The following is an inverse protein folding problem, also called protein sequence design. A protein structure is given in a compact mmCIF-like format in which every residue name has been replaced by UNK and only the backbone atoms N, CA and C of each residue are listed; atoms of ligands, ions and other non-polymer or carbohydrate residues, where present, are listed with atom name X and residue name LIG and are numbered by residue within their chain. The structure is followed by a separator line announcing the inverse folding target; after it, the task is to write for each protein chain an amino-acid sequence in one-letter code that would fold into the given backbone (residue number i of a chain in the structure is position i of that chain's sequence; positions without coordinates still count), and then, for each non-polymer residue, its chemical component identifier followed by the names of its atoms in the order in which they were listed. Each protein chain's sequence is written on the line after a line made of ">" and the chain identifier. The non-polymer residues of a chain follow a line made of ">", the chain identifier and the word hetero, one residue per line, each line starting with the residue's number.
data_IF_275439742404
#
_entry.id   IF_275439742404
#
_cell.length_a   1.000
_cell.length_b   1.000
_cell.length_c   1.000
_cell.angle_alpha   90.00
_cell.angle_beta   90.00
_cell.angle_gamma   90.00
#
_symmetry.space_group_name_H-M   'P 1'
#
loop_
_entity.id
_entity.type
_entity.pdbx_description
1 polymer ?
#
# COMPACT_ATOMS: atom_id res chain seq x y z
N UNK A 1 6.94 -19.77 -13.04
CA UNK A 1 8.48 -20.33 -12.20
C UNK A 1 9.26 -18.74 -12.29
N UNK A 2 8.61 -18.25 -11.44
CA UNK A 2 8.71 -17.74 -9.80
C UNK A 2 10.40 -18.88 -9.16
N UNK A 3 11.31 -17.74 -9.06
CA UNK A 3 11.57 -17.53 -7.75
C UNK A 3 12.30 -16.67 -7.33
N UNK A 4 12.33 -15.40 -6.74
CA UNK A 4 12.32 -15.21 -5.69
C UNK A 4 13.86 -14.12 -5.54
N UNK A 5 13.55 -12.79 -5.27
CA UNK A 5 14.71 -12.45 -4.28
C UNK A 5 14.90 -12.69 -3.06
N UNK A 6 15.78 -12.12 -2.45
CA UNK A 6 16.16 -12.14 -0.62
C UNK A 6 17.54 -11.56 -0.61
N UNK A 7 17.25 -10.06 -0.23
CA UNK A 7 18.13 -9.53 0.62
C UNK A 7 18.06 -9.86 1.75
N UNK A 8 18.18 -9.69 2.84
CA UNK A 8 19.89 -8.77 3.33
C UNK A 8 21.04 -9.52 4.23
N UNK A 9 22.18 -8.72 4.16
CA UNK A 9 23.20 -8.72 5.36
C UNK A 9 22.79 -9.59 6.63
N UNK A 10 23.50 -10.26 7.18
CA UNK A 10 23.93 -9.93 8.68
C UNK A 10 25.20 -10.64 8.77
N UNK A 11 26.55 -10.68 8.77
CA UNK A 11 27.64 -11.18 8.99
C UNK A 11 27.70 -11.91 10.14
N UNK A 12 28.31 -13.33 10.33
CA UNK A 12 29.11 -13.88 11.55
C UNK A 12 30.10 -14.36 10.46
N UNK A 13 30.84 -14.73 10.36
CA UNK A 13 32.13 -14.97 10.91
C UNK A 13 32.75 -16.93 10.81
N UNK A 14 34.07 -17.02 10.48
CA UNK A 14 35.01 -17.50 10.46
C UNK A 14 34.41 -18.93 11.03
N UNK A 15 35.02 -20.05 10.47
CA UNK A 15 34.82 -21.49 10.80
C UNK A 15 36.19 -21.41 11.66
N UNK A 16 35.70 -21.67 13.24
CA UNK A 16 36.59 -22.06 14.30
C UNK A 16 35.72 -23.77 15.01
N UNK A 17 36.39 -24.47 15.08
CA UNK A 17 36.05 -25.18 15.88
C UNK A 17 34.65 -25.42 16.57
N UNK A 18 33.86 -26.15 16.18
CA UNK A 18 32.90 -26.54 16.75
C UNK A 18 33.03 -27.23 18.25
N UNK A 19 32.89 -26.40 18.84
CA UNK A 19 32.24 -27.00 20.21
C UNK A 19 30.90 -27.07 20.45
N UNK A 20 30.65 -28.25 20.79
CA UNK A 20 29.08 -28.97 21.24
C UNK A 20 28.19 -28.22 22.00
N UNK A 21 27.75 -27.18 21.80
CA UNK A 21 27.08 -26.16 22.45
C UNK A 21 26.14 -26.98 23.50
N UNK A 22 26.47 -26.83 24.92
CA UNK A 22 25.59 -27.47 25.92
C UNK A 22 24.88 -26.26 26.18
N UNK A 23 23.51 -26.84 26.40
CA UNK A 23 22.18 -26.01 26.70
C UNK A 23 22.06 -26.77 27.96
N UNK A 24 22.49 -25.98 29.16
CA UNK A 24 21.80 -25.45 30.55
C UNK A 24 20.74 -25.13 31.15
N UNK A 25 19.56 -25.74 31.47
CA UNK A 25 18.71 -25.20 31.92
C UNK A 25 18.41 -25.77 33.27
N UNK A 26 18.09 -24.60 34.73
CA UNK A 26 17.62 -25.37 35.70
C UNK A 26 18.49 -26.07 36.44
N UNK A 27 19.86 -26.00 36.01
CA UNK A 27 20.60 -27.34 36.46
C UNK A 27 20.48 -28.39 35.84
N UNK A 28 20.05 -28.31 34.35
CA UNK A 28 19.94 -29.83 33.86
C UNK A 28 20.39 -29.42 32.70
N UNK A 29 21.18 -30.34 32.52
CA UNK A 29 21.78 -30.56 30.57
C UNK A 29 20.59 -30.52 29.95
N UNK A 30 20.13 -30.44 28.98
CA UNK A 30 19.54 -30.66 27.68
C UNK A 30 19.95 -31.10 26.57
N UNK A 31 19.33 -32.06 26.20
CA UNK A 31 19.61 -33.67 25.32
C UNK A 31 18.38 -33.49 24.67
N UNK A 32 17.60 -33.11 25.02
CA UNK A 32 15.91 -33.19 23.68
C UNK A 32 15.28 -31.83 23.78
N UNK A 33 14.18 -32.03 22.86
CA UNK A 33 13.44 -30.46 22.81
C UNK A 33 12.07 -30.60 23.87
N UNK A 34 12.20 -32.21 24.36
CA UNK A 34 10.89 -32.46 25.13
C UNK A 34 11.40 -31.89 26.78
N UNK A 35 12.91 -32.48 26.94
CA UNK A 35 13.73 -31.91 28.68
C UNK A 35 13.98 -30.13 28.30
N UNK A 36 13.96 -29.73 26.99
CA UNK A 36 13.94 -28.01 27.11
C UNK A 36 12.60 -27.83 27.40
N UNK A 37 11.59 -28.29 27.05
CA UNK A 37 10.09 -27.53 27.47
C UNK A 37 9.58 -28.54 28.68
N UNK A 38 10.27 -29.41 30.01
CA UNK A 38 10.66 -29.74 31.19
C UNK A 38 11.32 -28.75 32.09
N UNK A 39 12.24 -28.23 31.71
CA UNK A 39 12.95 -27.22 32.14
C UNK A 39 13.17 -25.54 31.86
N UNK A 40 12.15 -25.22 30.87
CA UNK A 40 11.72 -24.07 30.30
C UNK A 40 11.82 -23.07 31.29
N UNK A 41 13.02 -22.32 31.64
CA UNK A 41 13.17 -20.70 32.13
C UNK A 41 12.85 -19.59 31.31
N UNK A 42 12.27 -18.64 31.68
CA UNK A 42 12.45 -17.37 31.07
C UNK A 42 13.57 -16.66 31.11
N UNK A 43 14.88 -16.25 31.75
CA UNK A 43 15.72 -15.44 32.06
C UNK A 43 16.87 -16.41 30.96
N UNK A 44 17.19 -17.69 31.56
CA UNK A 44 17.87 -18.77 30.90
C UNK A 44 17.88 -19.02 29.38
N UNK A 45 16.60 -19.02 28.62
CA UNK A 45 16.24 -19.23 27.15
C UNK A 45 16.25 -17.73 26.92
N UNK A 46 15.82 -16.87 27.27
CA UNK A 46 16.20 -15.14 27.00
C UNK A 46 17.80 -15.36 26.67
N UNK A 47 18.53 -15.18 27.62
CA UNK A 47 20.12 -15.65 27.61
C UNK A 47 20.49 -16.29 26.33
N UNK A 48 20.48 -18.03 26.41
CA UNK A 48 20.22 -18.43 25.42
C UNK A 48 20.20 -17.82 23.81
N UNK A 49 19.12 -17.37 23.74
CA UNK A 49 18.41 -16.47 22.43
C UNK A 49 19.39 -15.37 22.13
N UNK A 50 19.63 -14.25 23.00
CA UNK A 50 20.50 -13.48 23.12
C UNK A 50 21.79 -13.47 22.16
N UNK A 51 22.58 -14.85 23.12
CA UNK A 51 23.90 -15.11 22.68
C UNK A 51 24.08 -15.97 21.16
N UNK A 52 23.03 -16.65 21.03
CA UNK A 52 22.99 -17.20 19.38
C UNK A 52 23.29 -18.73 20.27
N UNK A 53 23.05 -18.91 21.39
CA UNK A 53 23.56 -20.71 21.72
C UNK A 53 22.18 -21.54 20.84
N UNK A 54 21.47 -21.07 21.52
CA UNK A 54 20.18 -21.44 21.30
C UNK A 54 20.19 -21.97 20.52
N UNK A 55 19.83 -20.80 19.15
CA UNK A 55 20.12 -21.03 17.46
C UNK A 55 21.12 -22.14 17.33
N UNK A 56 22.51 -22.35 17.77
CA UNK A 56 23.21 -23.08 17.25
C UNK A 56 22.94 -24.38 17.76
N UNK A 57 22.50 -24.88 19.26
CA UNK A 57 21.87 -25.81 19.80
C UNK A 57 20.80 -26.39 18.70
N UNK A 58 20.12 -25.61 18.32
CA UNK A 58 19.07 -26.42 17.53
C UNK A 58 19.49 -27.06 16.07
N UNK A 59 20.64 -26.08 15.43
CA UNK A 59 21.08 -26.52 14.14
C UNK A 59 22.21 -27.90 14.64
N UNK A 60 23.10 -28.12 15.38
CA UNK A 60 23.33 -29.03 16.11
C UNK A 60 22.61 -30.24 16.33
N UNK A 61 21.59 -30.51 17.23
CA UNK A 61 20.57 -30.73 17.22
C UNK A 61 19.21 -31.48 15.98
N UNK A 62 19.58 -30.59 14.85
CA UNK A 62 18.94 -31.17 13.51
C UNK A 62 17.20 -30.73 13.81
N UNK A 63 16.97 -29.84 14.62
CA UNK A 63 15.66 -28.57 14.59
C UNK A 63 15.40 -28.19 13.96
N UNK A 64 15.45 -27.87 12.46
CA UNK A 64 15.44 -26.84 11.59
C UNK A 64 14.31 -26.10 11.36
N UNK A 65 13.25 -27.01 11.15
CA UNK A 65 11.76 -26.07 11.43
C UNK A 65 12.02 -25.17 12.61
N UNK A 66 12.08 -25.13 13.73
CA UNK A 66 12.40 -24.42 15.13
C UNK A 66 13.53 -23.61 14.85
N UNK A 67 14.41 -23.56 14.00
CA UNK A 67 15.61 -22.95 14.03
C UNK A 67 15.73 -21.32 12.85
N UNK A 68 14.75 -22.10 11.98
CA UNK A 68 14.00 -21.11 10.63
C UNK A 68 13.15 -20.31 11.31
N UNK A 69 11.80 -20.61 12.07
CA UNK A 69 11.26 -19.72 13.13
C UNK A 69 12.20 -18.67 14.11
N UNK A 70 13.09 -19.31 14.49
CA UNK A 70 13.88 -18.58 15.76
C UNK A 70 15.11 -17.68 14.54
N UNK A 71 15.14 -17.72 13.33
CA UNK A 71 16.07 -16.69 12.70
C UNK A 71 15.23 -15.66 11.88
N UNK A 72 14.26 -16.29 11.97
CA UNK A 72 12.75 -15.11 11.43
C UNK A 72 12.85 -13.97 12.23
N UNK A 73 12.89 -14.43 14.04
CA UNK A 73 12.57 -13.88 14.98
C UNK A 73 13.10 -12.41 15.19
N UNK A 74 12.58 -11.27 15.11
CA UNK A 74 13.36 -10.07 15.73
C UNK A 74 13.39 -9.70 17.21
N UNK A 75 15.35 -9.93 17.62
CA UNK A 75 15.67 -9.87 19.07
C UNK A 75 15.32 -8.51 19.28
N UNK A 76 14.65 -7.34 18.81
CA UNK A 76 14.19 -6.23 19.27
C UNK A 76 12.65 -6.17 19.30
N UNK A 77 12.21 -7.65 18.29
CA UNK A 77 10.66 -7.24 19.13
C UNK A 77 10.35 -7.53 20.86
N UNK A 78 9.35 -6.63 21.50
CA UNK A 78 8.83 -6.92 22.87
C UNK A 78 8.02 -7.91 22.51
N UNK A 79 7.41 -8.70 22.29
CA UNK A 79 6.59 -10.18 22.46
C UNK A 79 7.52 -10.82 22.19
N UNK A 80 9.20 -11.23 21.84
CA UNK A 80 9.90 -11.75 21.92
C UNK A 80 10.28 -13.36 22.03
N UNK A 81 9.48 -12.76 23.96
CA UNK A 81 9.77 -14.09 24.74
C UNK A 81 8.10 -15.05 24.56
N UNK A 82 7.19 -14.13 24.17
CA UNK A 82 6.16 -14.69 23.84
C UNK A 82 6.08 -15.79 22.72
N UNK A 83 7.06 -15.17 21.35
CA UNK A 83 7.01 -15.71 20.24
C UNK A 83 7.88 -16.93 20.74
N UNK A 84 8.75 -16.81 20.98
CA UNK A 84 9.58 -18.13 21.92
C UNK A 84 9.10 -19.43 22.30
N UNK A 85 8.19 -18.77 22.85
CA UNK A 85 6.87 -20.05 23.58
C UNK A 85 6.45 -20.85 22.58
N UNK A 86 5.72 -20.04 21.54
CA UNK A 86 5.18 -20.42 20.16
C UNK A 86 6.07 -21.33 19.74
N UNK A 87 7.46 -20.95 19.41
CA UNK A 87 8.37 -21.90 18.69
C UNK A 87 8.16 -22.96 19.44
N UNK A 88 8.60 -23.23 20.75
CA UNK A 88 9.12 -24.42 21.57
C UNK A 88 8.05 -25.28 21.92
N UNK A 89 6.74 -24.77 21.53
CA UNK A 89 5.40 -25.24 22.03
C UNK A 89 5.10 -25.35 23.42
N UNK A 90 5.78 -24.24 23.89
CA UNK A 90 5.44 -24.55 25.44
C UNK A 90 4.15 -23.18 26.24
N UNK A 91 4.06 -23.01 26.99
CA UNK A 91 2.92 -22.40 27.58
C UNK A 91 3.32 -21.24 28.32
N UNK A 92 2.83 -19.65 27.29
CA UNK A 92 3.56 -19.13 27.41
C UNK A 92 3.30 -18.05 29.23
N UNK A 93 2.01 -18.57 29.44
CA UNK A 93 1.86 -17.92 30.87
C UNK A 93 2.58 -18.93 32.14
N UNK A 94 3.03 -19.84 31.57
CA UNK A 94 3.83 -20.98 32.84
C UNK A 94 5.27 -20.06 32.98
N UNK A 95 5.73 -19.37 32.04
CA UNK A 95 7.03 -18.95 32.81
C UNK A 95 7.44 -17.60 32.36
N UNK A 96 6.24 -16.60 32.78
CA UNK A 96 6.52 -15.02 32.98
C UNK A 96 5.88 -14.79 34.07
N UNK A 97 6.55 -14.11 35.11
CA UNK A 97 5.86 -13.55 36.10
C UNK A 97 4.93 -12.38 35.31
N UNK A 98 3.61 -13.40 35.52
CA UNK A 98 2.70 -12.24 35.41
C UNK A 98 2.49 -11.49 36.82
N UNK A 99 1.44 -10.54 36.73
CA UNK A 99 0.72 -9.80 37.57
C UNK A 99 -0.03 -10.67 38.16
N UNK A 100 -0.65 -10.65 39.76
CA UNK A 100 -1.50 -11.41 39.43
C UNK A 100 -2.94 -10.58 38.84
N UNK A 101 -2.81 -10.03 38.50
CA UNK A 101 -4.20 -9.50 37.90
C UNK A 101 -3.94 -10.25 36.08
N UNK A 102 -3.09 -9.97 35.48
CA UNK A 102 -2.94 -10.80 33.71
C UNK A 102 -3.06 -11.93 34.10
N UNK A 103 -2.89 -13.09 35.60
CA UNK A 103 -2.99 -14.63 35.67
C UNK A 103 -4.47 -14.69 35.70
N UNK A 104 -5.00 -14.17 36.79
CA UNK A 104 -6.50 -13.88 36.76
C UNK A 104 -7.13 -13.54 35.58
N UNK A 105 -7.02 -12.87 34.46
CA UNK A 105 -7.52 -12.38 33.26
C UNK A 105 -7.90 -13.63 32.73
N UNK A 106 -6.29 -14.65 32.11
CA UNK A 106 -5.81 -15.39 31.51
C UNK A 106 -6.86 -16.70 32.19
N UNK A 107 -6.75 -17.30 33.52
CA UNK A 107 -7.26 -18.08 33.94
C UNK A 107 -8.92 -17.75 33.78
N UNK A 108 -9.95 -16.60 34.29
CA UNK A 108 -11.09 -16.18 33.62
C UNK A 108 -11.20 -16.39 32.43
N UNK A 109 -10.78 -16.49 31.45
CA UNK A 109 -10.69 -16.22 30.04
C UNK A 109 -10.55 -18.12 29.54
N UNK A 110 -9.79 -18.78 30.08
CA UNK A 110 -9.94 -19.87 29.82
C UNK A 110 -11.00 -20.84 30.45
N UNK A 111 -11.51 -20.26 31.73
CA UNK A 111 -12.75 -21.21 32.62
C UNK A 111 -13.92 -20.86 31.53
N UNK A 112 -14.08 -19.45 31.05
CA UNK A 112 -14.99 -18.91 30.08
C UNK A 112 -15.03 -19.91 29.08
N UNK A 113 -13.79 -19.80 28.05
CA UNK A 113 -13.62 -20.79 27.34
C UNK A 113 -14.20 -22.41 27.79
N UNK A 114 -13.49 -22.88 28.16
CA UNK A 114 -13.76 -24.14 28.92
C UNK A 114 -15.49 -24.54 29.27
N UNK A 115 -16.37 -23.40 29.79
CA UNK A 115 -17.47 -23.12 29.95
C UNK A 115 -17.93 -23.52 28.90
N UNK A 116 -17.85 -22.34 27.63
CA UNK A 116 -18.72 -22.11 26.53
C UNK A 116 -18.45 -23.79 25.58
N UNK A 117 -17.15 -24.56 25.75
CA UNK A 117 -16.60 -25.40 25.15
C UNK A 117 -17.66 -26.42 25.38
N UNK A 118 -17.48 -26.90 26.99
CA UNK A 118 -18.70 -27.58 27.83
C UNK A 118 -19.98 -27.57 27.69
N UNK A 119 -20.26 -26.53 27.18
CA UNK A 119 -22.14 -26.16 26.61
C UNK A 119 -22.77 -26.61 25.29
N UNK A 120 -21.35 -26.14 24.64
CA UNK A 120 -21.31 -26.28 22.78
C UNK A 120 -21.12 -27.26 22.17
N UNK A 121 -20.43 -27.89 22.30
CA UNK A 121 -19.76 -29.45 22.18
C UNK A 121 -18.79 -28.69 21.35
N UNK A 122 -18.42 -27.98 21.17
CA UNK A 122 -17.09 -27.21 20.55
C UNK A 122 -15.87 -27.88 20.94
N UNK A 123 -14.94 -27.65 19.76
CA UNK A 123 -13.38 -29.00 19.68
C UNK A 123 -12.81 -28.76 21.16
N UNK A 124 -12.25 -28.76 22.21
CA UNK A 124 -10.96 -28.79 22.91
C UNK A 124 -10.42 -28.76 22.20
N UNK A 125 -9.48 -28.88 21.48
CA UNK A 125 -8.25 -27.98 20.88
C UNK A 125 -8.46 -26.68 20.88
N UNK A 126 -9.05 -25.74 20.96
CA UNK A 126 -9.75 -24.54 20.98
C UNK A 126 -9.09 -23.83 22.51
N UNK A 127 -8.62 -24.53 23.39
CA UNK A 127 -7.56 -24.55 24.38
C UNK A 127 -6.68 -24.32 24.05
N UNK A 128 -5.83 -24.46 23.22
CA UNK A 128 -4.15 -24.20 22.15
C UNK A 128 -4.46 -23.00 21.75
N UNK A 129 -5.49 -22.43 20.89
CA UNK A 129 -5.80 -21.25 20.53
C UNK A 129 -6.38 -19.82 21.31
N UNK A 130 -5.88 -19.76 22.71
CA UNK A 130 -6.46 -19.16 23.33
C UNK A 130 -5.81 -17.45 22.98
N UNK A 131 -4.53 -17.65 22.00
CA UNK A 131 -4.36 -16.62 21.81
C UNK A 131 -4.75 -15.69 20.52
N UNK A 132 -5.69 -16.56 19.79
CA UNK A 132 -6.73 -15.74 19.22
C UNK A 132 -8.00 -15.79 19.02
N UNK A 133 -8.60 -16.13 20.43
CA UNK A 133 -9.70 -16.32 21.04
C UNK A 133 -10.28 -14.85 21.64
N UNK A 134 -11.07 -13.94 20.77
CA UNK A 134 -11.63 -12.94 21.43
C UNK A 134 -12.71 -13.30 22.42
N UNK A 135 -13.05 -13.16 23.47
CA UNK A 135 -14.00 -12.69 24.57
C UNK A 135 -14.38 -11.67 24.91
N UNK A 136 -14.07 -10.33 24.76
CA UNK A 136 -14.71 -8.90 24.38
C UNK A 136 -14.37 -8.09 22.87
N UNK A 137 -14.80 -6.58 23.16
CA UNK A 137 -14.28 -6.17 22.26
C UNK A 137 -12.93 -5.38 22.11
N UNK A 138 -12.35 -5.52 23.28
CA UNK A 138 -10.97 -4.82 23.34
C UNK A 138 -9.95 -5.91 22.99
N UNK A 139 -10.55 -7.47 22.94
CA UNK A 139 -9.41 -8.47 22.70
C UNK A 139 -9.90 -8.26 21.22
N UNK A 140 -10.92 -8.20 20.70
CA UNK A 140 -11.11 -8.59 19.06
C UNK A 140 -10.67 -7.49 18.45
N UNK A 141 -10.29 -5.72 19.20
CA UNK A 141 -9.56 -4.64 18.78
C UNK A 141 -7.66 -5.42 18.66
N UNK A 142 -7.48 -5.62 19.67
CA UNK A 142 -6.02 -6.37 19.27
C UNK A 142 -5.35 -7.34 18.34
N UNK A 143 -6.59 -8.28 18.26
CA UNK A 143 -6.50 -8.93 17.02
C UNK A 143 -6.21 -8.57 15.93
N UNK A 144 -7.39 -7.71 15.53
CA UNK A 144 -7.35 -6.93 14.47
C UNK A 144 -6.42 -6.20 14.08
N UNK A 145 -5.75 -5.03 15.31
CA UNK A 145 -4.82 -4.59 14.68
C UNK A 145 -3.69 -5.43 14.81
N UNK A 146 -3.31 -6.30 15.40
CA UNK A 146 -2.49 -7.39 14.91
C UNK A 146 -2.19 -8.32 13.75
N UNK A 147 -3.40 -7.67 12.80
CA UNK A 147 -3.68 -8.53 11.82
C UNK A 147 -3.60 -9.92 11.60
N UNK A 148 -4.31 -10.53 12.61
CA UNK A 148 -4.74 -11.59 12.81
C UNK A 148 -5.51 -12.28 11.43
N UNK A 149 -5.29 -12.86 10.48
CA UNK A 149 -6.24 -13.61 9.31
C UNK A 149 -7.51 -14.47 10.06
N UNK A 150 -7.36 -15.34 11.31
CA UNK A 150 -8.27 -15.91 11.86
C UNK A 150 -8.67 -15.39 13.37
N UNK A 151 -10.03 -15.16 13.42
CA UNK A 151 -10.21 -14.55 14.74
C UNK A 151 -11.25 -15.65 15.56
N UNK A 152 -10.90 -15.79 16.54
CA UNK A 152 -12.43 -16.70 17.14
C UNK A 152 -13.19 -15.92 17.89
N UNK A 153 -14.58 -15.54 17.84
CA UNK A 153 -15.18 -14.71 19.26
C UNK A 153 -16.08 -15.97 19.89
N UNK A 154 -16.27 -15.65 21.29
CA UNK A 154 -16.79 -16.38 22.04
C UNK A 154 -18.01 -15.98 22.79
N UNK A 155 -19.09 -16.35 22.71
CA UNK A 155 -20.24 -16.05 23.25
C UNK A 155 -20.07 -14.83 24.17
N UNK A 156 -20.38 -13.83 23.04
CA UNK A 156 -20.39 -12.17 23.80
C UNK A 156 -20.86 -11.50 22.60
N UNK A 157 -21.57 -10.29 22.78
CA UNK A 157 -21.72 -9.48 21.92
C UNK A 157 -20.39 -8.68 21.42
N UNK A 158 -20.62 -8.38 19.95
CA UNK A 158 -19.25 -8.04 19.28
C UNK A 158 -19.26 -7.10 18.25
N UNK A 159 -18.85 -6.03 17.87
CA UNK A 159 -18.85 -5.41 16.81
C UNK A 159 -17.86 -5.65 15.29
N UNK A 160 -18.22 -6.07 14.42
CA UNK A 160 -17.09 -6.12 13.39
C UNK A 160 -16.99 -5.42 12.66
N UNK A 161 -16.16 -4.34 12.76
CA UNK A 161 -15.25 -3.37 11.84
C UNK A 161 -15.55 -3.96 10.19
N UNK A 162 -16.90 -3.76 9.31
CA UNK A 162 -17.06 -3.56 8.00
C UNK A 162 -16.05 -3.11 6.80
N UNK A 163 -14.98 -2.29 7.31
CA UNK A 163 -13.92 -1.43 6.70
C UNK A 163 -12.31 -2.20 6.76
N UNK A 164 -12.33 -3.10 7.46
CA UNK A 164 -11.01 -4.04 7.41
C UNK A 164 -10.89 -5.36 6.81
N UNK A 165 -10.77 -5.45 5.50
CA UNK A 165 -10.59 -6.72 4.92
C UNK A 165 -9.43 -7.69 5.12
N UNK A 166 -9.57 -9.24 4.98
CA UNK A 166 -9.13 -10.00 5.15
C UNK A 166 -8.79 -10.82 6.43
N UNK A 167 -9.52 -10.70 7.20
CA UNK A 167 -10.14 -11.08 8.80
C UNK A 167 -11.39 -12.39 8.75
N UNK A 168 -11.26 -13.58 9.07
CA UNK A 168 -11.77 -14.60 8.79
C UNK A 168 -12.41 -14.86 10.61
N UNK A 169 -13.76 -14.66 10.85
CA UNK A 169 -14.30 -14.43 12.00
C UNK A 169 -15.08 -15.63 12.38
N UNK A 170 -15.14 -16.64 13.00
CA UNK A 170 -15.25 -17.82 13.73
C UNK A 170 -16.37 -17.69 14.90
N UNK A 171 -17.48 -17.92 15.04
CA UNK A 171 -18.02 -18.01 16.13
C UNK A 171 -17.83 -19.08 16.85
N UNK A 172 -17.52 -19.07 18.34
CA UNK A 172 -17.79 -20.23 19.40
C UNK A 172 -19.11 -19.65 20.31
N UNK A 173 -20.06 -20.63 20.24
CA UNK A 173 -21.03 -20.87 21.14
C UNK A 173 -21.56 -19.49 20.74
N UNK A 174 -23.04 -18.96 21.47
CA UNK A 174 -23.86 -18.30 21.29
C UNK A 174 -22.77 -16.47 21.49
N UNK A 175 -22.90 -16.48 20.08
CA UNK A 175 -22.21 -15.05 19.58
C UNK A 175 -23.05 -14.25 19.12
N UNK A 176 -23.28 -13.11 19.77
CA UNK A 176 -24.50 -11.56 18.61
C UNK A 176 -23.49 -10.51 18.21
N UNK A 177 -23.61 -10.41 17.48
CA UNK A 177 -22.71 -9.14 16.75
C UNK A 177 -24.00 -7.75 16.65
N UNK A 178 -23.73 -6.92 17.19
CA UNK A 178 -24.23 -5.36 17.18
C UNK A 178 -23.87 -4.45 15.97
N UNK A 179 -25.14 -4.81 15.42
CA UNK A 179 -25.23 -3.82 13.99
C UNK A 179 -24.69 -4.36 12.87
N UNK A 180 -25.09 -5.96 12.88
CA UNK A 180 -24.73 -6.90 11.94
C UNK A 180 -24.84 -6.37 10.85
N UNK A 181 -24.25 -6.82 9.92
CA UNK A 181 -24.20 -6.50 8.29
C UNK A 181 -24.16 -8.66 8.00
N UNK A 182 -25.18 -8.16 6.63
CA UNK A 182 -25.35 -9.53 5.61
C UNK A 182 -24.76 -10.17 5.58
N UNK A 183 -24.07 -11.61 5.46
CA UNK A 183 -23.43 -12.04 5.00
C UNK A 183 -22.69 -11.78 3.48
N UNK A 184 -23.62 -11.46 2.73
CA UNK A 184 -23.48 -10.89 1.65
C UNK A 184 -22.44 -9.31 1.61
N UNK A 185 -23.02 -8.52 2.86
CA UNK A 185 -21.92 -7.31 2.85
C UNK A 185 -20.68 -7.78 3.42
N UNK A 186 -20.40 -8.47 4.20
CA UNK A 186 -19.21 -9.05 4.67
C UNK A 186 -18.16 -9.25 3.48
N UNK A 187 -18.85 -10.33 2.73
CA UNK A 187 -18.42 -11.48 1.73
C UNK A 187 -17.77 -9.97 0.58
N UNK A 188 -18.57 -9.22 0.49
CA UNK A 188 -18.07 -7.92 -0.42
C UNK A 188 -16.97 -6.93 0.02
N UNK A 189 -17.06 -6.90 0.94
CA UNK A 189 -16.05 -6.16 1.74
C UNK A 189 -14.92 -6.92 2.09
N UNK A 190 -14.36 -8.14 1.43
CA UNK A 190 -13.37 -8.98 2.05
C UNK A 190 -13.12 -9.93 3.26
N UNK A 191 -14.58 -10.07 4.20
CA UNK A 191 -14.37 -10.44 5.39
C UNK A 191 -15.23 -11.86 5.50
N UNK A 192 -14.90 -12.36 5.80
CA UNK A 192 -15.66 -14.26 5.62
C UNK A 192 -16.12 -14.52 7.15
N UNK A 193 -17.27 -14.63 7.80
CA UNK A 193 -18.01 -14.79 8.89
C UNK A 193 -18.93 -16.17 8.47
N UNK A 194 -18.06 -16.95 9.55
CA UNK A 194 -18.31 -17.96 10.04
C UNK A 194 -19.22 -18.70 11.28
N UNK A 195 -20.16 -19.76 11.81
CA UNK A 195 -20.88 -20.40 12.69
C UNK A 195 -21.32 -18.86 13.53
N UNK A 196 -21.58 -17.92 13.12
CA UNK A 196 -22.33 -16.72 13.62
C UNK A 196 -23.95 -16.76 12.92
N UNK A 197 -25.23 -16.21 13.27
CA UNK A 197 -26.03 -15.92 12.81
C UNK A 197 -26.00 -14.57 12.24
N UNK A 198 -26.29 -14.58 11.42
CA UNK A 198 -26.22 -13.04 10.61
C UNK A 198 -28.01 -12.64 10.22
N UNK A 199 -28.10 -10.91 10.02
CA UNK A 199 -29.43 -11.21 9.26
C UNK A 199 -29.11 -11.35 7.27
N UNK A 200 -30.67 -11.28 7.23
CA UNK A 200 -31.15 -11.95 5.90
C UNK A 200 -31.40 -10.49 5.16
N UNK A 201 -32.14 -9.46 5.86
CA UNK A 201 -32.49 -8.49 5.44
C UNK A 201 -31.21 -7.57 5.24
N UNK A 202 -31.14 -6.45 4.35
CA UNK A 202 -30.29 -5.34 4.79
C UNK A 202 -30.79 -4.03 5.60
N UNK A 203 -29.67 -3.97 6.45
CA UNK A 203 -30.47 -2.64 7.22
C UNK A 203 -30.38 -1.07 6.36
N UNK A 204 -31.32 -0.43 6.29
CA UNK A 204 -30.82 0.82 5.10
C UNK A 204 -29.86 1.75 5.92
N UNK A 205 -29.73 1.95 6.94
CA UNK A 205 -28.38 2.44 7.87
C UNK A 205 -27.44 2.30 7.65
N UNK A 206 -26.95 0.57 7.73
CA UNK A 206 -25.60 0.31 7.77
C UNK A 206 -25.66 -0.03 6.13
N UNK A 207 -25.85 -0.08 5.31
CA UNK A 207 -25.83 -0.35 3.82
C UNK A 207 -24.96 0.58 3.23
N UNK A 208 -25.29 2.03 3.13
CA UNK A 208 -23.97 3.08 2.73
C UNK A 208 -22.53 2.59 3.10
N UNK A 209 -22.26 2.54 4.57
CA UNK A 209 -21.01 2.01 5.09
C UNK A 209 -20.56 0.94 4.64
N UNK A 210 -21.27 -0.63 4.53
CA UNK A 210 -21.00 -1.73 3.37
C UNK A 210 -20.81 -1.38 2.17
N UNK A 211 -21.70 -0.46 1.27
CA UNK A 211 -21.24 0.29 0.14
C UNK A 211 -19.62 0.86 0.31
N UNK A 212 -19.06 1.42 0.63
CA UNK A 212 -18.36 1.95 1.21
C UNK A 212 -17.03 1.29 1.17
N UNK A 213 -17.22 0.41 1.98
CA UNK A 213 -16.21 -0.80 2.59
C UNK A 213 -16.10 -1.89 0.75
N UNK A 214 -17.14 -2.02 0.36
CA UNK A 214 -17.22 -2.83 -0.97
C UNK A 214 -16.07 -2.23 -1.59
N UNK A 215 -16.74 -1.19 -2.09
CA UNK A 215 -15.83 0.12 -3.33
C UNK A 215 -14.53 0.33 -2.73
N UNK A 216 -14.01 0.24 -1.36
CA UNK A 216 -12.52 0.58 -1.39
C UNK A 216 -11.56 -0.95 -1.30
N UNK A 217 -12.53 -1.69 -1.09
CA UNK A 217 -11.88 -3.26 -1.31
C UNK A 217 -12.16 -3.83 -3.10
N UNK A 218 -12.28 -3.04 -3.71
CA UNK A 218 -12.72 -3.24 -5.52
C UNK A 218 -13.87 -3.57 -6.03
N UNK A 219 -14.59 -4.23 -5.14
CA UNK A 219 -15.88 -4.73 -5.40
C UNK A 219 -17.26 -3.26 -5.47
N UNK A 220 -17.14 -2.96 -7.23
CA UNK A 220 -18.27 -2.50 -7.34
C UNK A 220 -19.46 -3.62 -7.54
N UNK A 221 -20.33 -3.00 -7.80
CA UNK A 221 -21.67 -3.62 -8.29
C UNK A 221 -22.40 -3.19 -9.54
N UNK A 222 -21.27 -3.18 -10.17
CA UNK A 222 -21.33 -2.95 -11.70
C UNK A 222 -22.00 -4.34 -12.02
N UNK A 223 -21.39 -5.44 -11.99
CA UNK A 223 -21.76 -6.93 -12.36
C UNK A 223 -23.03 -7.28 -11.78
N UNK A 224 -23.83 -6.60 -10.77
CA UNK A 224 -24.77 -6.87 -10.69
C UNK A 224 -25.76 -6.61 -11.77
N UNK A 225 -25.69 -4.88 -12.39
CA UNK A 225 -26.80 -4.26 -13.03
C UNK A 225 -26.37 -4.35 -14.60
N UNK A 226 -25.04 -5.28 -14.88
CA UNK A 226 -24.29 -5.27 -16.14
C UNK A 226 -23.89 -6.51 -16.66
N UNK A 227 -23.94 -6.76 -18.30
CA UNK A 227 -23.31 -7.60 -18.54
C UNK A 227 -22.31 -8.19 -18.44
N UNK A 228 -21.43 -9.83 -18.43
CA UNK A 228 -20.63 -10.28 -18.47
C UNK A 228 -19.17 -9.81 -19.42
N UNK A 229 -19.79 -9.25 -20.24
CA UNK A 229 -18.65 -8.81 -21.39
C UNK A 229 -18.37 -7.01 -20.66
N UNK A 230 -19.43 -6.27 -20.17
CA UNK A 230 -19.20 -4.70 -19.89
C UNK A 230 -18.22 -5.04 -18.15
N UNK A 231 -18.49 -5.99 -17.53
CA UNK A 231 -18.24 -6.18 -16.15
C UNK A 231 -16.44 -6.59 -16.39
N UNK A 232 -16.46 -7.56 -17.40
CA UNK A 232 -14.88 -8.02 -17.41
C UNK A 232 -14.14 -6.69 -17.83
N UNK A 233 -14.55 -5.71 -18.83
CA UNK A 233 -14.13 -4.90 -19.72
C UNK A 233 -13.68 -3.60 -18.01
N UNK A 234 -14.80 -3.47 -18.03
CA UNK A 234 -14.95 -2.62 -16.38
C UNK A 234 -13.77 -3.20 -15.09
N UNK A 235 -13.53 -4.14 -14.86
CA UNK A 235 -12.73 -4.79 -13.91
C UNK A 235 -11.47 -4.77 -14.20
N UNK A 236 -10.95 -4.85 -15.59
CA UNK A 236 -9.65 -4.24 -16.16
C UNK A 236 -9.39 -2.58 -16.85
N UNK A 237 -10.42 -2.05 -16.80
CA UNK A 237 -10.37 -0.13 -16.97
C UNK A 237 -9.99 0.27 -15.75
N UNK A 238 -10.62 -0.16 -14.67
CA UNK A 238 -10.61 0.63 -13.11
C UNK A 238 -9.40 0.69 -12.20
N UNK A 239 -8.24 -0.30 -12.77
CA UNK A 239 -7.24 -0.55 -11.65
C UNK A 239 -6.59 0.18 -12.04
N UNK A 240 -5.99 1.65 -13.05
CA UNK A 240 -5.31 2.45 -13.26
C UNK A 240 -5.28 3.70 -12.30
N UNK A 241 -4.84 4.49 -11.74
CA UNK A 241 -4.43 5.75 -11.26
C UNK A 241 -3.30 6.02 -10.96
N UNK A 242 -2.47 7.01 -11.62
CA UNK A 242 -1.25 7.68 -12.32
C UNK A 242 -0.98 8.18 -10.97
N UNK A 243 0.30 8.31 -10.33
CA UNK A 243 1.18 8.84 -9.41
C UNK A 243 2.77 9.37 -10.19
N UNK A 244 2.96 10.29 -10.40
CA UNK A 244 4.01 10.89 -10.45
C UNK A 244 4.89 11.82 -9.65
N UNK A 245 5.85 11.55 -9.06
CA UNK A 245 6.62 13.08 -8.45
C UNK A 245 7.86 13.82 -9.46
N UNK A 246 7.71 14.79 -9.02
CA UNK A 246 8.10 16.09 -10.33
C UNK A 246 9.49 16.26 -9.17
N UNK A 247 10.46 16.32 -10.01
CA UNK A 247 12.25 17.34 -9.46
C UNK A 247 12.48 17.97 -10.28
N UNK A 248 12.64 19.41 -9.67
CA UNK A 248 12.99 20.90 -10.35
C UNK A 248 14.51 21.31 -10.66
N UNK A 249 15.11 21.12 -11.74
CA UNK A 249 17.03 21.39 -11.70
C UNK A 249 17.02 22.41 -11.19
N UNK A 250 18.21 21.77 -9.94
CA UNK A 250 18.98 22.49 -9.03
C UNK A 250 20.35 22.77 -9.44
N UNK A 251 21.05 23.79 -9.52
CA UNK A 251 22.11 24.51 -9.82
C UNK A 251 22.79 24.60 -8.60
N UNK A 252 23.52 23.45 -7.96
CA UNK A 252 24.38 23.77 -6.46
C UNK A 252 26.09 24.63 -6.78
N UNK A 253 26.36 25.09 -8.33
CA UNK A 253 26.97 25.71 -8.61
C UNK A 253 27.08 27.19 -8.08
N UNK A 254 26.12 27.49 -8.00
CA UNK A 254 25.88 28.95 -7.43
C UNK A 254 26.11 29.19 -6.08
N UNK A 255 25.65 28.27 -5.24
CA UNK A 255 25.51 27.97 -3.99
C UNK A 255 27.19 28.29 -3.56
N UNK A 256 27.20 28.65 -2.79
CA UNK A 256 29.08 29.28 -2.40
C UNK A 256 29.95 29.69 -3.07
N UNK A 257 29.55 30.30 -4.51
CA UNK A 257 30.48 30.91 -5.13
C UNK A 257 30.65 32.56 -5.17
N UNK A 258 31.31 32.93 -4.84
CA UNK A 258 31.69 34.41 -4.57
C UNK A 258 31.75 35.14 -5.89
N UNK A 259 30.90 36.13 -5.81
CA UNK A 259 30.94 37.03 -7.00
C UNK A 259 31.41 38.44 -6.62
N UNK A 260 32.37 39.15 -7.82
CA UNK A 260 33.07 40.14 -7.47
C UNK A 260 32.29 42.09 -7.82
N UNK A 261 30.34 41.34 -8.13
CA UNK A 261 30.12 42.24 -8.28
C UNK A 261 28.20 41.89 -8.09
N UNK A 262 27.47 42.71 -7.16
CA UNK A 262 26.81 42.16 -6.84
C UNK A 262 25.22 42.03 -7.75
N UNK A 263 25.83 42.65 -9.32
CA UNK A 263 24.88 42.57 -10.47
C UNK A 263 24.91 41.35 -10.98
N UNK A 264 26.18 40.52 -10.96
CA UNK A 264 26.45 39.55 -11.39
C UNK A 264 26.12 38.08 -10.44
N UNK A 265 26.25 37.99 -8.95
CA UNK A 265 25.34 37.33 -8.25
C UNK A 265 23.75 37.39 -8.55
N UNK A 266 23.30 38.58 -8.58
CA UNK A 266 21.67 38.76 -8.91
C UNK A 266 21.40 38.01 -9.97
N UNK A 267 21.88 38.25 -11.00
CA UNK A 267 22.01 38.10 -12.66
C UNK A 267 22.08 36.23 -12.28
N UNK A 268 23.15 35.57 -12.04
CA UNK A 268 23.47 34.05 -11.59
C UNK A 268 22.00 33.32 -10.41
N UNK A 269 21.41 34.24 -9.38
CA UNK A 269 20.14 34.09 -8.75
C UNK A 269 19.63 33.81 -9.56
N UNK A 270 19.09 34.56 -10.49
CA UNK A 270 17.54 34.86 -11.23
C UNK A 270 17.80 33.80 -12.06
N UNK A 271 18.84 33.35 -13.05
CA UNK A 271 19.17 32.75 -13.93
C UNK A 271 18.81 30.86 -13.19
N UNK A 272 19.41 30.94 -12.34
CA UNK A 272 19.09 29.44 -11.51
C UNK A 272 17.38 29.28 -10.78
N UNK A 273 17.09 30.11 -10.64
CA UNK A 273 15.70 29.87 -10.09
C UNK A 273 14.88 30.42 -11.31
N UNK A 274 14.80 31.07 -12.55
CA UNK A 274 13.97 31.05 -13.39
C UNK A 274 14.26 29.77 -15.17
N UNK A 275 14.84 28.82 -14.17
CA UNK A 275 15.36 27.56 -14.90
C UNK A 275 14.63 26.25 -13.92
N UNK A 276 14.22 26.75 -12.75
CA UNK A 276 13.44 25.80 -12.25
C UNK A 276 12.44 26.11 -12.24
N UNK A 277 11.28 27.41 -12.35
CA UNK A 277 10.59 28.11 -12.17
C UNK A 277 9.67 28.17 -13.89
N UNK A 278 10.63 28.07 -15.01
CA UNK A 278 9.91 27.91 -16.20
C UNK A 278 10.31 26.07 -16.63
N UNK A 279 10.28 25.28 -15.64
CA UNK A 279 10.25 23.70 -15.88
C UNK A 279 9.00 23.47 -15.17
N UNK A 280 8.78 24.03 -13.49
CA UNK A 280 7.36 24.22 -13.11
C UNK A 280 6.29 24.50 -14.04
N UNK A 281 6.24 25.62 -14.43
CA UNK A 281 5.02 26.39 -15.05
C UNK A 281 4.73 25.46 -16.47
N UNK A 282 5.55 24.81 -16.93
CA UNK A 282 6.16 23.87 -18.32
C UNK A 282 4.69 22.73 -18.21
N UNK A 283 5.16 22.00 -16.71
CA UNK A 283 4.20 20.67 -16.57
C UNK A 283 2.62 21.62 -16.58
N UNK A 284 1.96 22.59 -15.62
CA UNK A 284 0.81 22.81 -15.57
C UNK A 284 0.64 23.41 -16.40
N UNK A 285 1.26 24.28 -17.63
CA UNK A 285 0.49 24.99 -18.79
C UNK A 285 -0.37 24.09 -19.95
N UNK A 286 -1.58 23.99 -20.01
CA UNK A 286 -1.94 23.65 -21.65
C UNK A 286 -1.33 23.26 -22.82
N UNK A 287 -1.20 22.79 -23.32
CA UNK A 287 -0.68 22.63 -24.75
C UNK A 287 0.86 22.53 -24.90
N UNK A 288 1.45 22.82 -23.55
CA UNK A 288 3.09 22.56 -23.32
C UNK A 288 3.19 20.70 -23.74
N UNK A 289 4.60 20.71 -24.20
CA UNK A 289 5.00 19.42 -24.56
C UNK A 289 5.39 18.18 -23.33
N UNK A 290 5.43 19.18 -22.23
CA UNK A 290 5.89 18.10 -21.16
C UNK A 290 4.28 18.63 -20.05
N UNK A 291 3.58 19.06 -20.21
CA UNK A 291 2.50 19.54 -19.50
C UNK A 291 1.95 17.99 -19.15
N UNK A 292 1.85 18.04 -17.82
CA UNK A 292 0.61 16.66 -16.89
C UNK A 292 -0.34 15.86 -17.69
N UNK A 293 -1.27 16.88 -18.17
CA UNK A 293 -2.41 16.13 -18.88
C UNK A 293 -2.24 15.86 -20.40
N UNK A 294 -0.83 16.25 -20.89
CA UNK A 294 -0.03 14.96 -22.20
C UNK A 294 -0.12 14.08 -22.02
N UNK A 295 0.41 13.92 -20.68
CA UNK A 295 1.56 12.80 -19.72
C UNK A 295 0.14 11.54 -19.62
N UNK A 296 -0.79 12.28 -18.60
CA UNK A 296 -1.84 11.70 -18.58
C UNK A 296 -2.78 10.45 -19.44
N UNK A 297 -2.75 11.92 -20.29
CA UNK A 297 -3.69 11.16 -21.89
C UNK A 297 -2.93 10.14 -22.38
N UNK A 298 -1.39 10.28 -22.58
CA UNK A 298 -1.05 9.34 -23.02
C UNK A 298 -0.57 7.81 -22.58
N UNK A 299 -0.72 8.21 -21.27
CA UNK A 299 -0.99 6.35 -20.22
C UNK A 299 -1.67 5.94 -20.45
N UNK A 300 -3.41 6.78 -20.03
CA UNK A 300 -4.63 5.97 -20.07
C UNK A 300 -4.97 6.13 -21.29
N UNK A 301 -4.54 7.00 -22.66
CA UNK A 301 -5.29 6.16 -23.71
C UNK A 301 -4.04 4.71 -24.61
N UNK A 302 -3.20 5.12 -24.02
CA UNK A 302 -2.04 4.05 -24.16
C UNK A 302 -2.80 2.70 -24.02
N UNK A 303 -2.95 3.23 -22.63
CA UNK A 303 -3.82 1.49 -21.74
C UNK A 303 -4.65 0.96 -22.20
N UNK A 304 -5.73 1.93 -22.59
CA UNK A 304 -7.05 1.76 -23.29
C UNK A 304 -7.10 1.15 -24.82
N UNK A 305 -5.35 1.46 -25.66
CA UNK A 305 -5.65 0.99 -27.09
C UNK A 305 -4.81 -0.52 -26.67
N UNK A 306 -3.83 -1.10 -25.59
CA UNK A 306 -3.33 -1.82 -25.32
C UNK A 306 -4.39 -2.77 -24.89
N UNK A 307 -5.42 -2.60 -24.26
CA UNK A 307 -6.50 -3.39 -23.73
C UNK A 307 -7.55 -3.65 -24.75
N UNK A 308 -7.81 -3.16 -25.99
CA UNK A 308 -8.59 -2.85 -26.98
C UNK A 308 -7.55 -3.76 -28.03
N UNK A 309 -6.12 -4.89 -27.83
CA UNK A 309 -5.52 -5.15 -29.28
C UNK A 309 -6.53 -5.19 -30.61
N UNK A 310 -5.39 -5.14 -31.86
CA UNK A 310 -6.36 -5.53 -32.77
C UNK A 310 -7.45 -7.16 -32.95
N UNK A 311 -6.67 -7.85 -32.52
CA UNK A 311 -7.73 -9.31 -32.17
C UNK A 311 -8.48 -9.11 -31.23
N UNK A 312 -8.46 -8.48 -30.49
CA UNK A 312 -10.33 -8.21 -29.27
C UNK A 312 -10.94 -7.14 -30.62
N UNK A 313 -10.39 -6.38 -30.72
CA UNK A 313 -11.03 -4.65 -31.94
C UNK A 313 -11.83 -5.72 -32.68
N UNK A 314 -11.50 -7.00 -33.68
CA UNK A 314 -11.48 -7.77 -34.31
C UNK A 314 -13.11 -8.78 -33.72
N UNK A 315 -13.01 -9.52 -33.11
CA UNK A 315 -13.50 -10.02 -32.10
C UNK A 315 -14.99 -9.70 -32.82
N UNK A 316 -14.51 -8.43 -31.54
CA UNK A 316 -16.03 -7.14 -31.41
C UNK A 316 -16.50 -7.01 -32.47
N UNK A 317 -15.78 -6.61 -33.38
CA UNK A 317 -16.16 -5.94 -34.72
C UNK A 317 -17.30 -7.48 -35.33
N UNK A 318 -16.77 -8.90 -35.36
CA UNK A 318 -17.98 -10.07 -36.17
C UNK A 318 -18.87 -10.25 -34.74
N UNK A 319 -18.61 -9.71 -33.51
CA UNK A 319 -20.32 -9.80 -32.52
C UNK A 319 -21.24 -8.87 -33.05
N UNK A 320 -20.55 -6.91 -33.12
CA UNK A 320 -21.74 -6.72 -33.47
C UNK A 320 -22.06 -6.77 -34.98
N UNK A 321 -21.36 -7.25 -35.84
CA UNK A 321 -21.82 -7.74 -36.99
C UNK A 321 -23.30 -8.63 -36.78
N UNK A 322 -22.64 -9.73 -36.01
CA UNK A 322 -23.99 -10.69 -35.90
C UNK A 322 -24.98 -10.27 -35.11
N UNK A 323 -25.17 -9.25 -34.16
CA UNK A 323 -26.32 -8.62 -33.30
C UNK A 323 -26.63 -7.75 -34.75
N UNK A 324 -26.31 -7.18 -35.46
CA UNK A 324 -26.70 -6.27 -36.30
C UNK A 324 -26.36 -4.36 -35.31
N UNK A 325 -25.62 -4.40 -34.86
CA UNK A 325 -25.11 -3.23 -34.20
C UNK A 325 -23.97 -2.62 -34.63
N UNK A 326 -23.91 -2.73 -35.70
CA UNK A 326 -22.46 -2.15 -36.17
C UNK A 326 -22.03 -0.61 -35.85
N UNK A 327 -23.31 -0.02 -35.88
CA UNK A 327 -22.89 1.44 -35.78
C UNK A 327 -22.31 1.86 -34.41
N UNK A 328 -22.90 1.33 -33.28
CA UNK A 328 -22.27 1.15 -31.72
C UNK A 328 -20.96 0.55 -32.15
N UNK A 329 -20.55 0.11 -32.81
CA UNK A 329 -19.35 -0.86 -33.12
C UNK A 329 -18.18 0.09 -33.76
N UNK A 330 -18.64 1.03 -34.65
CA UNK A 330 -17.97 2.59 -35.50
C UNK A 330 -17.72 3.50 -33.74
N UNK A 331 -18.98 3.59 -33.09
CA UNK A 331 -18.73 4.52 -32.19
C UNK A 331 -17.78 3.76 -30.94
N UNK A 332 -17.72 3.09 -31.01
CA UNK A 332 -16.86 2.02 -29.45
C UNK A 332 -15.18 2.28 -30.35
N UNK A 333 -14.95 1.68 -31.55
CA UNK A 333 -14.04 2.17 -32.29
C UNK A 333 -13.27 3.27 -32.57
N UNK A 334 -14.01 3.82 -33.11
CA UNK A 334 -13.37 5.64 -32.93
C UNK A 334 -13.47 6.49 -31.34
N UNK A 335 -14.16 5.97 -29.85
CA UNK A 335 -13.52 5.96 -28.73
C UNK A 335 -11.97 5.60 -28.46
N UNK A 336 -12.00 4.25 -29.22
CA UNK A 336 -10.56 3.60 -28.55
C UNK A 336 -9.63 4.08 -29.18
N UNK A 337 -9.83 4.26 -30.86
CA UNK A 337 -8.79 4.46 -31.79
C UNK A 337 -8.11 6.40 -31.15
N UNK A 338 -9.24 7.04 -31.13
CA UNK A 338 -9.34 8.16 -30.42
C UNK A 338 -8.96 9.00 -29.17
N UNK A 339 -8.60 7.67 -28.10
CA UNK A 339 -8.76 7.53 -27.03
C UNK A 339 -7.85 8.54 -26.28
N UNK A 340 -6.41 8.79 -26.83
CA UNK A 340 -5.48 9.63 -25.82
C UNK A 340 -5.76 10.82 -26.61
N UNK A 341 -6.44 11.45 -27.80
CA UNK A 341 -7.10 12.95 -28.36
C UNK A 341 -8.17 13.03 -27.48
N UNK A 342 -8.89 12.59 -27.32
CA UNK A 342 -10.11 12.96 -26.38
C UNK A 342 -10.14 12.99 -25.00
N UNK A 343 -9.00 12.23 -24.24
CA UNK A 343 -8.72 12.40 -22.85
C UNK A 343 -8.37 13.50 -22.91
N UNK A 344 -6.91 13.68 -23.58
CA UNK A 344 -6.08 15.14 -23.48
C UNK A 344 -7.02 16.22 -24.01
N UNK A 345 -8.33 16.36 -24.74
CA UNK A 345 -9.25 17.51 -24.39
C UNK A 345 -9.62 17.84 -23.20
N UNK A 346 -10.49 16.53 -22.70
CA UNK A 346 -10.85 16.59 -21.19
C UNK A 346 -9.59 17.05 -20.20
N UNK A 347 -8.56 16.99 -20.43
CA UNK A 347 -7.61 17.49 -19.13
C UNK A 347 -7.04 18.67 -19.44
N UNK A 348 -7.40 18.94 -20.57
CA UNK A 348 -6.46 20.42 -20.82
C UNK A 348 -7.50 21.42 -20.66
N UNK A 349 -9.08 20.95 -21.03
CA UNK A 349 -10.22 21.56 -20.24
C UNK A 349 -10.14 22.34 -18.79
N UNK A 350 -9.82 20.70 -18.20
CA UNK A 350 -9.53 21.19 -16.20
C UNK A 350 -8.47 21.79 -16.21
N UNK A 351 -7.78 21.64 -16.71
CA UNK A 351 -6.32 22.47 -16.11
C UNK A 351 -6.42 24.32 -16.78
N UNK A 352 -7.64 24.62 -18.16
CA UNK A 352 -7.49 25.83 -18.15
C UNK A 352 -8.47 25.87 -17.70
N UNK A 353 -9.99 25.32 -17.01
CA UNK A 353 -11.12 26.31 -16.21
C UNK A 353 -10.63 26.61 -14.38
N UNK A 354 -9.40 25.95 -14.41
CA UNK A 354 -8.90 25.77 -13.29
C UNK A 354 -7.77 26.80 -12.71
N UNK A 355 -7.33 27.48 -14.41
CA UNK A 355 -5.79 27.81 -14.19
C UNK A 355 -5.63 28.51 -12.63
N UNK A 356 -6.72 29.42 -12.23
CA UNK A 356 -5.98 29.56 -10.95
C UNK A 356 -5.84 29.21 -9.58
N UNK A 357 -6.06 27.92 -10.10
CA UNK A 357 -5.95 26.87 -8.35
C UNK A 357 -4.06 26.34 -9.01
N UNK A 358 -3.79 25.87 -10.57
CA UNK A 358 -2.41 25.20 -11.01
C UNK A 358 -1.93 26.30 -11.23
N UNK A 359 -2.10 27.74 -11.16
CA UNK A 359 -1.12 28.66 -11.37
C UNK A 359 -0.29 28.39 -10.39
N UNK A 360 1.05 28.25 -10.74
CA UNK A 360 2.59 28.84 -9.57
C UNK A 360 2.44 30.16 -9.13
N UNK A 361 2.81 30.45 -7.95
CA UNK A 361 3.00 31.94 -7.25
C UNK A 361 3.97 32.58 -8.45
N UNK A 362 3.51 33.58 -7.80
CA UNK A 362 4.33 34.41 -8.80
C UNK A 362 5.72 34.56 -8.84
N UNK A 363 6.72 34.17 -9.95
CA UNK A 363 8.12 34.30 -10.02
C UNK A 363 8.79 35.54 -8.86
N UNK A 364 8.18 36.56 -8.51
CA UNK A 364 9.00 37.61 -7.79
C UNK A 364 8.91 37.01 -6.71
N UNK A 365 7.66 36.15 -5.70
CA UNK A 365 7.57 35.47 -5.11
C UNK A 365 9.26 34.93 -4.96
N UNK A 366 9.56 34.19 -5.15
CA UNK A 366 10.71 33.11 -5.37
C UNK A 366 11.54 33.67 -4.92
N UNK A 367 11.62 34.84 -6.21
CA UNK A 367 13.07 35.67 -6.17
C UNK A 367 13.51 36.36 -4.94
N UNK A 368 12.45 36.77 -3.98
CA UNK A 368 12.41 37.99 -2.84
C UNK A 368 13.12 37.27 -1.81
N UNK A 369 12.49 35.71 -1.83
CA UNK A 369 13.17 35.30 -0.72
C UNK A 369 14.85 34.55 -0.80
N UNK A 370 15.49 34.67 -1.80
CA UNK A 370 16.76 34.59 -1.84
C UNK A 370 17.64 35.88 -1.78
N UNK A 371 18.42 35.65 -0.25
CA UNK A 371 19.05 37.44 0.09
C UNK A 371 20.29 37.19 -0.88
N UNK A 372 21.09 38.05 -0.96
CA UNK A 372 22.39 38.05 -1.50
C UNK A 372 22.94 38.41 -0.34
N UNK A 373 23.99 38.15 0.23
CA UNK A 373 25.01 38.27 1.38
C UNK A 373 26.19 38.88 0.85
N UNK A 374 26.59 39.88 1.52
CA UNK A 374 27.76 41.04 1.35
C UNK A 374 28.85 40.58 2.07
N UNK A 375 30.10 40.18 1.55
CA UNK A 375 31.15 40.26 2.48
C UNK A 375 32.41 41.37 2.34
N UNK A 376 32.06 42.02 3.45
CA UNK A 376 33.60 43.17 3.44
C UNK A 376 34.58 42.61 4.43
N UNK A 377 35.51 42.26 3.53
CA UNK A 377 36.71 41.43 3.94
C UNK A 377 37.68 43.17 4.68
N UNK A 378 37.63 43.88 4.13
CA UNK A 378 38.25 45.00 4.36
C UNK A 378 38.00 45.47 5.86
N UNK A 379 37.12 44.87 6.93
CA UNK A 379 36.65 45.27 8.52
C UNK A 379 37.41 44.02 9.61
N UNK A 380 37.74 43.08 8.49
CA UNK A 380 38.18 42.13 10.00
C UNK A 380 39.33 41.65 10.85
N UNK A 381 39.96 42.18 11.71
CA UNK A 381 40.81 41.84 12.81
C UNK A 381 41.10 40.73 13.19
N UNK A 382 41.52 39.82 12.37
CA UNK A 382 42.34 38.15 12.46
C UNK A 382 43.13 37.60 12.07
N UNK A 383 44.16 37.43 12.28
CA UNK A 383 45.64 36.87 11.43
C UNK A 383 45.54 35.80 10.68
N UNK A 384 44.34 35.03 10.58
CA UNK A 384 44.16 33.61 9.54
C UNK A 384 44.30 34.01 8.38
N UNK A 385 43.81 35.59 7.66
CA UNK A 385 43.17 35.70 6.54
C UNK A 385 44.73 37.00 5.83
N UNK A 386 45.38 37.24 6.40
CA UNK A 386 46.52 38.07 6.03
C UNK A 386 47.08 37.34 4.98
N UNK A 387 47.22 35.84 4.79
CA UNK A 387 47.76 35.35 3.66
C UNK A 387 46.87 35.43 2.35
N UNK A 388 45.45 35.21 2.56
CA UNK A 388 44.85 35.23 1.57
C UNK A 388 44.69 37.16 0.82
N UNK A 389 44.53 37.98 1.70
CA UNK A 389 44.82 39.66 1.68
C UNK A 389 45.63 39.90 0.48
N UNK A 390 46.44 38.88 0.10
CA UNK A 390 47.43 38.93 -1.37
C UNK A 390 46.98 38.54 -2.72
N UNK A 391 45.73 37.39 -2.53
CA UNK A 391 44.88 37.30 -3.76
C UNK A 391 43.42 38.31 -3.75
N UNK A 392 43.27 38.46 -3.02
CA UNK A 392 41.56 38.73 -2.86
C UNK A 392 41.80 40.80 -2.78
N UNK A 393 42.36 41.64 -3.94
CA UNK A 393 43.05 42.87 -3.67
C UNK A 393 41.19 43.71 -3.36
N UNK A 394 41.26 44.11 -2.12
CA UNK A 394 40.27 44.91 -1.42
C UNK A 394 38.73 45.00 -2.09
N UNK A 395 38.03 43.78 -2.36
CA UNK A 395 37.07 43.74 -2.43
C UNK A 395 35.96 43.27 -1.91
N UNK A 396 34.99 44.31 -1.77
CA UNK A 396 33.33 43.41 -1.10
C UNK A 396 33.17 42.50 -2.11
N UNK A 397 32.82 41.05 -1.52
CA UNK A 397 32.18 40.04 -2.63
C UNK A 397 30.80 39.65 -2.15
N UNK A 398 30.31 39.02 -2.81
CA UNK A 398 28.72 39.00 -2.92
C UNK A 398 28.28 37.00 -2.49
N UNK A 399 27.38 36.50 -2.04
CA UNK A 399 27.14 34.93 -2.04
C UNK A 399 25.98 34.81 -2.01
N UNK A 400 25.00 33.98 -2.75
CA UNK A 400 23.65 33.39 -2.46
C UNK A 400 23.63 32.84 -1.25
N UNK A 401 22.50 33.27 -0.60
CA UNK A 401 22.43 32.27 0.71
C UNK A 401 21.88 31.00 0.67
N UNK A 402 20.34 30.86 0.03
CA UNK A 402 19.92 29.83 0.33
C UNK A 402 18.85 29.73 -1.07
N UNK A 403 18.90 28.77 -2.49
CA UNK A 403 18.19 28.88 -4.00
C UNK A 403 17.87 27.35 -3.34
N UNK A 404 18.13 26.84 -2.72
CA UNK A 404 17.66 25.20 -2.55
C UNK A 404 16.01 25.88 -1.94
N UNK A 405 15.93 26.35 -0.57
CA UNK A 405 14.59 26.44 -0.23
C UNK A 405 13.38 26.86 -0.88
N UNK A 406 13.40 27.86 -1.85
CA UNK A 406 12.56 28.05 -2.60
C UNK A 406 12.62 27.37 -4.10
N UNK A 407 12.98 26.56 -4.60
CA UNK A 407 12.90 25.78 -5.61
C UNK A 407 12.24 24.22 -4.55
N UNK A 408 12.97 23.75 -3.83
CA UNK A 408 12.07 22.74 -2.96
C UNK A 408 10.57 23.17 -2.62
N UNK A 409 10.21 24.52 -2.38
CA UNK A 409 8.92 25.04 -2.22
C UNK A 409 8.33 24.81 -3.82
N UNK A 410 8.80 25.42 -5.03
CA UNK A 410 8.11 25.26 -6.45
C UNK A 410 7.91 23.81 -6.49
N UNK A 411 9.15 23.21 -6.12
CA UNK A 411 8.27 21.33 -6.07
C UNK A 411 7.59 21.03 -5.05
N UNK A 412 7.18 21.45 -3.82
CA UNK A 412 6.12 21.10 -3.48
C UNK A 412 4.82 21.90 -4.10
N UNK A 413 4.51 22.63 -4.28
CA UNK A 413 3.85 23.40 -5.11
C UNK A 413 3.40 22.29 -6.12
N UNK A 414 4.01 22.30 -7.08
CA UNK A 414 4.29 21.64 -8.56
C UNK A 414 3.27 20.03 -8.19
N UNK A 415 4.13 19.67 -6.85
CA UNK A 415 3.38 18.29 -7.05
C UNK A 415 2.03 18.08 -5.96
N UNK A 416 1.89 18.92 -5.38
CA UNK A 416 0.15 19.31 -4.88
C UNK A 416 -0.31 19.41 -5.77
N UNK A 417 -0.11 20.37 -7.05
CA UNK A 417 -1.27 20.64 -8.41
C UNK A 417 -0.95 19.49 -9.41
N UNK A 418 -0.16 18.72 -9.21
CA UNK A 418 0.20 17.43 -10.22
C UNK A 418 -0.90 16.11 -9.33
N UNK A 419 -1.06 16.12 -7.92
CA UNK A 419 -1.75 15.07 -7.47
C UNK A 419 -2.88 15.45 -7.35
N UNK A 420 -3.38 16.84 -7.21
CA UNK A 420 -5.02 17.72 -7.59
C UNK A 420 -5.34 16.89 -8.50
N UNK A 421 -4.54 17.31 -10.26
CA UNK A 421 -4.72 17.10 -11.46
C UNK A 421 -4.82 15.49 -11.39
N UNK A 422 -4.29 14.99 -10.81
CA UNK A 422 -4.32 13.52 -11.10
C UNK A 422 -5.69 12.40 -10.71
N UNK A 423 -5.88 13.30 -9.77
CA UNK A 423 -7.42 12.95 -8.90
C UNK A 423 -8.31 13.14 -10.27
N UNK A 424 -8.66 14.47 -10.33
CA UNK A 424 -9.29 15.17 -11.58
C UNK A 424 -8.92 13.86 -12.80
N UNK A 425 -8.51 14.12 -13.17
CA UNK A 425 -8.01 13.27 -14.30
C UNK A 425 -8.12 11.84 -14.07
N UNK A 426 -8.33 11.06 -13.44
CA UNK A 426 -8.70 9.58 -12.79
C UNK A 426 -10.34 9.87 -12.85
N UNK A 427 -10.63 10.63 -12.40
CA UNK A 427 -12.11 10.97 -12.48
C UNK A 427 -12.96 11.47 -13.69
N UNK A 428 -12.40 11.98 -14.52
CA UNK A 428 -12.71 12.37 -15.60
C UNK A 428 -12.46 10.74 -16.71
N UNK A 429 -11.40 10.07 -16.72
CA UNK A 429 -10.90 8.79 -17.13
C UNK A 429 -12.28 7.64 -16.99
N UNK A 430 -12.76 7.86 -15.67
CA UNK A 430 -13.69 6.98 -15.26
C UNK A 430 -15.29 7.13 -16.20
N UNK A 431 -14.95 8.47 -15.96
CA UNK A 431 -16.30 9.10 -16.94
C UNK A 431 -16.19 8.81 -18.63
N UNK A 432 -14.91 9.05 -19.18
CA UNK A 432 -14.75 8.49 -20.64
C UNK A 432 -14.64 6.69 -20.48
N UNK A 433 -14.17 6.00 -19.55
CA UNK A 433 -14.49 4.61 -19.62
C UNK A 433 -15.83 3.80 -19.43
N UNK A 434 -16.60 4.95 -18.89
CA UNK A 434 -18.23 4.34 -18.58
C UNK A 434 -19.22 4.47 -19.95
N UNK A 435 -18.10 5.44 -20.83
CA UNK A 435 -19.34 5.98 -22.30
C UNK A 435 -18.71 4.34 -23.09
N UNK A 436 -17.52 3.87 -23.22
CA UNK A 436 -17.35 2.49 -23.37
C UNK A 436 -17.69 1.24 -23.07
N UNK A 437 -18.11 1.54 -21.68
CA UNK A 437 -19.20 0.22 -21.02
C UNK A 437 -20.23 0.47 -21.40
N UNK A 438 -20.58 1.44 -21.52
CA UNK A 438 -22.28 1.45 -21.95
C UNK A 438 -22.34 1.12 -23.40
N UNK A 439 -21.23 1.26 -24.57
CA UNK A 439 -21.72 0.58 -25.33
C UNK A 439 -21.03 -0.74 -25.50
N UNK A 440 -20.37 -0.86 -24.69
CA UNK A 440 -20.23 -2.51 -24.55
C UNK A 440 -21.66 -3.33 -23.89
N UNK A 441 -22.50 -2.41 -23.37
CA UNK A 441 -23.42 -2.87 -22.69
C UNK A 441 -24.91 -3.48 -23.61
N UNK A 442 -23.92 -2.21 -24.77
CA UNK A 442 -25.24 -2.40 -25.84
C UNK A 442 -25.07 -3.93 -26.61
N UNK A 443 -24.23 -4.54 -26.32
CA UNK A 443 -23.96 -5.73 -26.89
C UNK A 443 -24.48 -7.11 -26.40
N UNK A 444 -25.07 -6.69 -25.38
CA UNK A 444 -26.22 -7.58 -24.65
C UNK A 444 -26.63 -8.33 -23.31
N UNK A 445 -27.15 -8.71 -23.06
CA UNK A 445 -26.72 -9.20 -21.63
C UNK A 445 -27.03 -10.91 -21.28
N UNK A 446 -26.85 -11.29 -22.50
CA UNK A 446 -27.03 -12.75 -22.55
C UNK A 446 -26.00 -13.57 -22.68
N UNK A 447 -24.50 -13.33 -22.93
CA UNK A 447 -23.16 -13.24 -22.32
C UNK A 447 -23.00 -14.45 -21.13
N UNK A 448 -22.35 -15.46 -21.06
CA UNK A 448 -22.13 -16.47 -20.00
C UNK A 448 -20.13 -15.29 -19.83
N UNK A 449 -20.73 -15.94 -17.88
CA UNK A 449 -18.96 -15.37 -17.50
C UNK A 449 -18.11 -16.06 -18.16
N UNK A 450 -16.93 -15.40 -18.47
CA UNK A 450 -15.66 -15.82 -18.98
C UNK A 450 -15.31 -16.94 -17.62
N UNK A 451 -14.71 -17.63 -18.09
CA UNK A 451 -13.91 -18.78 -17.49
C UNK A 451 -12.85 -18.15 -16.49
N UNK A 452 -12.35 -18.63 -15.26
CA UNK A 452 -10.72 -18.12 -14.71
C UNK A 452 -9.86 -18.55 -15.65
N UNK A 453 -9.61 -19.66 -16.30
CA UNK A 453 -8.88 -20.34 -17.07
C UNK A 453 -8.85 -19.85 -18.51
N UNK A 454 -9.46 -19.32 -19.16
CA UNK A 454 -10.07 -18.38 -20.66
C UNK A 454 -8.92 -17.61 -20.72
N UNK A 455 -8.63 -17.24 -22.14
CA UNK A 455 -7.77 -15.58 -22.18
C UNK A 455 -9.65 -14.96 -22.71
N UNK A 456 -8.86 -13.64 -23.01
CA UNK A 456 -9.93 -12.67 -23.26
C UNK A 456 -10.05 -12.48 -24.71
N UNK A 457 -9.43 -13.33 -25.32
CA UNK A 457 -9.66 -13.47 -27.01
C UNK A 457 -9.99 -14.84 -27.22
N UNK A 458 -10.17 -15.83 -26.30
CA UNK A 458 -10.55 -17.28 -26.63
C UNK A 458 -12.47 -17.44 -26.22
N UNK A 459 -12.53 -16.11 -25.25
CA UNK A 459 -13.69 -15.95 -24.78
C UNK A 459 -14.29 -15.28 -25.58
N UNK A 460 -14.00 -14.20 -26.60
CA UNK A 460 -14.93 -13.13 -27.40
C UNK A 460 -14.72 -14.23 -28.89
N UNK A 461 -13.74 -15.44 -28.79
CA UNK A 461 -14.24 -16.31 -30.13
C UNK A 461 -15.03 -17.75 -29.88
N UNK A 462 -14.83 -17.77 -28.62
CA UNK A 462 -16.70 -18.65 -28.17
C UNK A 462 -17.58 -18.36 -28.53
N UNK A 463 -17.72 -16.91 -27.90
CA UNK A 463 -18.94 -16.06 -28.15
C UNK A 463 -19.81 -16.17 -29.43
N UNK A 464 -18.63 -15.71 -30.22
CA UNK A 464 -18.54 -15.79 -31.79
C UNK A 464 -19.18 -16.81 -32.64
N UNK A 465 -18.71 -17.80 -32.11
CA UNK A 465 -19.20 -19.22 -32.38
C UNK A 465 -20.53 -19.49 -31.94
N UNK A 466 -20.60 -19.70 -30.59
CA UNK A 466 -22.10 -19.90 -29.83
C UNK A 466 -23.05 -19.00 -30.75
N UNK A 467 -23.08 -17.74 -31.37
CA UNK A 467 -24.00 -16.60 -31.88
C UNK A 467 -24.31 -16.90 -33.37
N UNK A 468 -23.43 -17.61 -33.86
CA UNK A 468 -23.46 -18.50 -35.35
C UNK A 468 -24.12 -19.78 -35.70
N UNK A 469 -24.51 -20.86 -34.22
CA UNK A 469 -25.29 -22.02 -34.03
C UNK A 469 -26.29 -21.41 -34.05
#
# INVERSE_FOLDING_TARGET
>A
MINQLLNPVLTQSTATTEEKVILTLEGTTIHSLNELREHFNRNEILSFYSDGRLLTWLCQHYYETQADRLRALDPADKNCFRKLCVIFDVNYPDHIEMSAEDRNILKAKEETLQKVLKDTGADQSLLKKLDIIAINQEELASLIDADEPQIYLCSNSFSIPISKPGHEYIGIGDVQIDNPFTNEQYSKAGITVTNITLPVTQDPDTSLAASQAAAVNGYDSFHESHSALATLFHNTLKANRIYEVYSLPFNASVMGKFYNSRSECAAAKKTALEKAYNTASAYVTPGNSKCIAKYAATYYGTYIQELFAPQIMDALQKLYELYRKSDCFRTLKDKITHSTKNLLELFQTELSDNTDYYAMYRFQYFLDQVEIEEHDYRVMEGGFWRSLETLMSGSIQYTISDIHTPISEMEGDLNEHAHTFFKAAHDEYRSYCREIEELLQQLGDNFRAKADEETLTDYLNTLCSAAIQ
#
